data_IF_839763154273
#
_entry.id   IF_839763154273
#
_cell.length_a   1.000
_cell.length_b   1.000
_cell.length_c   1.000
_cell.angle_alpha   90.00
_cell.angle_beta   90.00
_cell.angle_gamma   90.00
#
_symmetry.space_group_name_H-M   'P 1'
#
loop_
_entity.id
_entity.type
_entity.pdbx_description
1 polymer ?
#
# COMPACT_ATOMS: atom_id res chain seq x y z
N UNK A 1 -0.18 -2.57 -35.62
CA UNK A 1 1.32 -3.43 -34.34
C UNK A 1 2.26 -2.05 -34.16
N UNK A 2 2.84 -1.63 -35.76
CA UNK A 2 3.96 -0.75 -35.67
C UNK A 2 3.37 0.58 -35.12
N UNK A 3 2.53 1.07 -35.73
CA UNK A 3 1.85 2.74 -34.74
C UNK A 3 2.35 2.66 -33.68
N UNK A 4 1.68 1.54 -32.73
CA UNK A 4 1.45 1.41 -31.21
C UNK A 4 2.94 1.15 -30.59
N UNK A 5 3.77 0.55 -31.49
CA UNK A 5 5.12 0.72 -30.97
C UNK A 5 5.47 2.25 -30.97
N UNK A 6 5.22 2.84 -32.27
CA UNK A 6 5.99 4.01 -32.27
C UNK A 6 5.40 5.14 -31.50
N UNK A 7 4.37 4.93 -31.02
CA UNK A 7 3.77 5.97 -30.22
C UNK A 7 4.34 5.80 -28.58
N UNK A 8 4.43 3.95 -28.16
CA UNK A 8 5.10 3.73 -26.44
C UNK A 8 6.32 4.59 -27.18
N UNK A 9 7.49 4.11 -28.08
CA UNK A 9 8.50 4.85 -27.75
C UNK A 9 8.39 6.41 -27.98
N UNK A 10 7.95 7.01 -28.63
CA UNK A 10 7.61 8.46 -28.78
C UNK A 10 7.38 8.66 -26.95
N UNK A 11 6.52 8.17 -26.28
CA UNK A 11 5.98 8.40 -24.81
C UNK A 11 7.24 7.95 -24.51
N UNK A 12 7.89 7.15 -24.36
CA UNK A 12 9.11 6.58 -23.60
C UNK A 12 10.28 8.26 -23.44
N UNK A 13 10.35 8.60 -24.93
CA UNK A 13 11.17 9.84 -25.20
C UNK A 13 10.80 10.99 -24.58
N UNK A 14 9.69 11.11 -24.65
CA UNK A 14 8.89 12.55 -23.79
C UNK A 14 9.11 12.43 -22.67
N UNK A 15 8.65 11.12 -21.54
CA UNK A 15 8.61 11.01 -20.33
C UNK A 15 9.96 11.25 -20.12
N UNK A 16 10.80 10.12 -20.73
CA UNK A 16 12.33 10.78 -20.00
C UNK A 16 12.98 12.15 -20.46
N UNK A 17 12.86 13.19 -21.13
CA UNK A 17 13.06 14.20 -21.89
C UNK A 17 12.33 15.29 -20.85
N UNK A 18 10.70 15.02 -19.93
CA UNK A 18 10.84 15.70 -19.08
C UNK A 18 11.61 15.33 -18.18
N UNK A 19 12.27 14.11 -17.38
CA UNK A 19 13.23 14.22 -16.38
C UNK A 19 14.10 14.45 -16.22
N UNK A 20 14.73 14.37 -17.76
CA UNK A 20 16.10 15.33 -17.41
C UNK A 20 15.88 17.06 -17.67
N UNK A 21 14.64 17.53 -17.44
CA UNK A 21 14.82 18.89 -17.41
C UNK A 21 15.30 19.47 -15.76
N UNK A 22 15.51 20.97 -16.54
CA UNK A 22 16.02 21.32 -15.07
C UNK A 22 14.59 22.10 -14.30
N UNK A 23 13.44 22.15 -14.57
CA UNK A 23 12.33 22.53 -14.38
C UNK A 23 12.21 21.94 -12.39
N UNK A 24 11.28 22.60 -11.84
CA UNK A 24 11.46 21.95 -10.75
C UNK A 24 10.18 20.54 -10.20
N UNK A 25 10.57 20.21 -8.91
CA UNK A 25 9.70 18.29 -9.36
C UNK A 25 8.15 19.00 -9.27
N UNK A 26 7.44 19.64 -8.92
CA UNK A 26 6.02 19.79 -9.10
C UNK A 26 5.93 20.34 -10.20
N UNK A 27 6.62 21.20 -11.04
CA UNK A 27 6.18 21.58 -12.78
C UNK A 27 6.86 19.91 -13.82
N UNK A 28 7.71 19.52 -13.43
CA UNK A 28 8.14 17.49 -13.66
C UNK A 28 6.68 16.94 -13.69
N UNK A 29 6.22 16.93 -12.15
CA UNK A 29 5.01 15.99 -12.04
C UNK A 29 3.68 16.53 -12.99
N UNK A 30 3.30 17.84 -12.95
CA UNK A 30 2.03 18.01 -13.90
C UNK A 30 2.65 17.76 -15.53
N UNK A 31 3.76 17.97 -15.69
CA UNK A 31 4.15 17.75 -17.18
C UNK A 31 4.01 16.27 -17.44
N UNK A 32 4.35 15.28 -16.33
CA UNK A 32 4.47 14.07 -17.03
C UNK A 32 3.10 13.33 -16.74
N UNK A 33 2.08 13.78 -15.83
CA UNK A 33 0.85 13.60 -15.53
C UNK A 33 0.22 13.91 -17.31
N UNK A 34 0.32 15.19 -17.42
CA UNK A 34 -0.31 15.88 -18.52
C UNK A 34 0.19 14.50 -19.88
N UNK A 35 1.33 14.30 -19.78
CA UNK A 35 1.73 13.29 -21.03
C UNK A 35 1.16 12.09 -20.65
N UNK A 36 0.77 11.59 -19.66
CA UNK A 36 0.50 10.11 -19.57
C UNK A 36 -0.77 10.14 -19.91
N UNK A 37 -1.29 11.32 -19.62
CA UNK A 37 -2.89 11.78 -20.10
C UNK A 37 -3.46 11.79 -21.01
N UNK A 38 -2.20 12.62 -21.82
CA UNK A 38 -2.60 12.34 -23.37
C UNK A 38 -2.64 11.11 -24.22
N UNK A 39 -1.36 10.24 -23.70
CA UNK A 39 -1.43 9.59 -24.66
C UNK A 39 -2.07 7.78 -24.04
N UNK A 40 -2.74 8.28 -22.96
CA UNK A 40 -3.87 7.40 -22.44
C UNK A 40 -4.89 7.58 -23.19
N UNK A 41 -4.98 8.87 -23.43
CA UNK A 41 -6.85 9.00 -24.28
C UNK A 41 -6.26 8.78 -25.83
N UNK A 42 -5.48 8.85 -26.43
CA UNK A 42 -4.94 8.58 -27.41
C UNK A 42 -5.32 7.05 -27.67
N UNK A 43 -4.40 6.14 -26.72
CA UNK A 43 -4.14 4.62 -26.79
C UNK A 43 -6.04 4.52 -26.83
N UNK A 44 -7.01 5.01 -25.61
CA UNK A 44 -8.21 4.38 -25.07
C UNK A 44 -9.88 4.66 -27.02
N UNK A 45 -8.84 6.28 -27.31
CA UNK A 45 -9.88 5.99 -28.75
C UNK A 45 -9.46 5.96 -29.43
N UNK A 46 -7.78 5.27 -29.85
CA UNK A 46 -7.57 4.77 -31.18
C UNK A 46 -7.75 3.63 -31.20
N UNK A 47 -7.07 2.33 -30.24
CA UNK A 47 -7.65 1.25 -30.06
C UNK A 47 -8.94 0.33 -29.13
N UNK A 48 -10.04 1.48 -28.96
CA UNK A 48 -11.05 1.10 -28.28
C UNK A 48 -10.45 0.18 -26.79
N UNK A 49 -9.83 0.39 -26.45
CA UNK A 49 -9.09 -0.58 -25.27
C UNK A 49 -9.94 0.39 -24.20
N UNK A 50 -10.61 -0.81 -23.16
CA UNK A 50 -11.42 -0.45 -22.01
C UNK A 50 -10.55 0.60 -21.24
N UNK A 51 -11.28 0.97 -20.65
CA UNK A 51 -10.96 2.19 -19.78
C UNK A 51 -11.76 2.44 -18.41
N UNK A 52 -11.18 2.65 -17.35
CA UNK A 52 -11.82 3.46 -16.11
C UNK A 52 -10.97 4.82 -15.78
N UNK A 53 -11.94 5.39 -15.18
CA UNK A 53 -11.18 6.95 -15.20
C UNK A 53 -10.06 7.79 -16.02
N UNK A 54 -10.06 7.52 -17.48
CA UNK A 54 -9.29 7.83 -18.09
C UNK A 54 -8.03 6.98 -18.24
N UNK A 55 -7.84 6.08 -17.28
CA UNK A 55 -6.44 4.87 -17.07
C UNK A 55 -6.98 3.61 -18.40
N UNK A 56 -5.81 2.95 -18.78
CA UNK A 56 -6.14 1.58 -19.95
C UNK A 56 -6.20 0.76 -19.02
N UNK A 57 -7.09 -0.10 -19.31
CA UNK A 57 -7.45 -1.37 -19.00
C UNK A 57 -6.54 -3.03 -20.20
N UNK A 58 -5.59 -2.94 -19.54
CA UNK A 58 -4.74 -4.65 -20.33
C UNK A 58 -5.67 -5.71 -19.72
N UNK A 59 -6.83 -6.14 -20.63
CA UNK A 59 -7.51 -7.02 -19.56
C UNK A 59 -6.78 -8.48 -20.32
N UNK A 60 -6.94 -9.51 -19.33
CA UNK A 60 -6.12 -11.04 -20.11
C UNK A 60 -7.20 -12.06 -19.09
N UNK A 61 -7.35 -13.01 -19.76
CA UNK A 61 -8.10 -14.82 -19.29
C UNK A 61 -7.21 -15.31 -18.66
N UNK A 62 -5.82 -14.81 -19.30
CA UNK A 62 -4.78 -15.84 -19.11
C UNK A 62 -4.70 -16.24 -17.38
N UNK A 63 -4.60 -15.20 -16.54
CA UNK A 63 -4.75 -15.24 -15.10
C UNK A 63 -5.35 -15.67 -14.29
N UNK A 64 -7.21 -16.28 -15.00
CA UNK A 64 -8.44 -16.66 -14.40
C UNK A 64 -7.71 -18.09 -14.82
N UNK A 65 -7.08 -18.76 -15.40
CA UNK A 65 -6.59 -20.06 -15.10
C UNK A 65 -6.23 -20.27 -13.49
N UNK A 66 -4.88 -19.57 -13.71
CA UNK A 66 -4.06 -19.47 -12.44
C UNK A 66 -4.87 -19.19 -10.89
N UNK A 67 -5.51 -18.47 -11.35
CA UNK A 67 -6.89 -17.92 -9.86
C UNK A 67 -7.66 -19.49 -9.81
N UNK A 68 -7.90 -19.93 -10.85
CA UNK A 68 -9.15 -21.22 -10.54
C UNK A 68 -7.83 -22.12 -10.15
N UNK A 69 -6.81 -22.57 -10.47
CA UNK A 69 -5.61 -23.49 -9.66
C UNK A 69 -5.74 -23.08 -7.94
N UNK A 70 -4.93 -21.60 -7.61
CA UNK A 70 -4.72 -21.20 -6.58
C UNK A 70 -5.76 -21.82 -5.88
N UNK A 71 -7.38 -21.48 -6.16
CA UNK A 71 -8.59 -21.31 -5.42
C UNK A 71 -8.43 -23.03 -4.99
N UNK A 72 -8.16 -23.87 -5.93
CA UNK A 72 -8.39 -25.30 -5.32
C UNK A 72 -7.30 -25.30 -3.80
N UNK A 73 -7.12 -24.73 -3.47
CA UNK A 73 -6.23 -24.75 -1.55
C UNK A 73 -7.15 -23.88 -0.90
N UNK A 74 -8.59 -24.45 -1.02
CA UNK A 74 -9.04 -23.32 0.11
C UNK A 74 -8.57 -23.40 1.19
N UNK A 75 -8.52 -24.36 1.82
CA UNK A 75 -8.39 -24.28 3.65
C UNK A 75 -7.14 -23.71 3.54
N UNK A 76 -6.08 -22.95 3.02
CA UNK A 76 -4.52 -22.54 2.61
C UNK A 76 -5.28 -21.09 2.83
N UNK A 77 -6.29 -21.06 1.60
CA UNK A 77 -6.44 -19.89 1.47
C UNK A 77 -7.59 -18.95 2.70
N UNK A 78 -8.25 -19.93 3.26
CA UNK A 78 -9.45 -19.82 4.42
C UNK A 78 -8.56 -19.39 5.55
N UNK A 79 -7.39 -20.21 6.07
CA UNK A 79 -6.63 -20.48 6.64
C UNK A 79 -5.73 -18.74 7.01
N UNK A 80 -4.98 -18.38 5.44
CA UNK A 80 -4.82 -17.65 5.74
C UNK A 80 -5.30 -16.10 6.05
N UNK A 81 -6.50 -16.16 5.31
CA UNK A 81 -7.63 -14.71 5.30
C UNK A 81 -7.89 -14.53 7.11
N UNK A 82 -8.60 -15.46 7.81
CA UNK A 82 -8.67 -16.06 8.88
C UNK A 82 -7.42 -15.07 9.57
N UNK A 83 -6.37 -15.94 9.92
CA UNK A 83 -4.97 -15.36 10.01
C UNK A 83 -4.72 -13.69 9.56
N UNK A 84 -5.20 -13.69 8.66
CA UNK A 84 -4.97 -12.11 8.13
C UNK A 84 -5.92 -10.88 9.08
N UNK A 85 -7.48 -11.36 9.12
CA UNK A 85 -8.35 -10.36 10.29
C UNK A 85 -7.63 -10.42 11.59
N UNK A 86 -6.88 -11.04 12.36
CA UNK A 86 -6.11 -10.80 13.38
C UNK A 86 -4.95 -9.83 12.93
N UNK A 87 -4.05 -9.97 11.82
CA UNK A 87 -2.96 -9.35 11.64
C UNK A 87 -3.67 -7.84 11.73
N UNK A 88 -4.89 -7.36 10.83
CA UNK A 88 -5.60 -6.09 10.99
C UNK A 88 -6.23 -5.82 11.70
N UNK A 89 -7.22 -6.70 12.76
CA UNK A 89 -7.88 -6.20 13.29
C UNK A 89 -7.01 -6.58 15.05
N UNK A 90 -6.34 -7.13 15.44
CA UNK A 90 -5.96 -7.87 16.56
C UNK A 90 -6.72 -9.00 17.16
N UNK A 91 -7.46 -8.89 18.61
CA UNK A 91 -7.91 -9.67 19.31
C UNK A 91 -9.52 -9.37 18.63
N UNK A 92 -9.95 -7.99 18.24
CA UNK A 92 -11.25 -7.56 18.05
C UNK A 92 -11.72 -8.38 16.51
N UNK A 93 -10.83 -8.98 16.02
CA UNK A 93 -11.20 -9.57 14.67
C UNK A 93 -11.95 -10.39 15.33
N UNK A 94 -12.04 -11.57 16.77
CA UNK A 94 -12.52 -12.58 17.30
C UNK A 94 -14.51 -12.28 17.39
N UNK A 95 -14.44 -10.87 17.66
CA UNK A 95 -15.62 -10.62 18.22
C UNK A 95 -16.70 -9.93 16.90
N UNK A 96 -15.80 -9.02 15.76
CA UNK A 96 -15.92 -8.06 14.39
C UNK A 96 -16.59 -9.25 13.66
N UNK A 97 -16.09 -9.97 13.20
CA UNK A 97 -16.30 -10.95 12.26
C UNK A 97 -16.74 -12.47 12.84
N UNK A 98 -17.20 -12.81 13.73
CA UNK A 98 -18.08 -13.57 14.66
C UNK A 98 -17.55 -15.19 14.36
N UNK A 99 -17.04 -15.66 15.65
CA UNK A 99 -17.18 -17.24 15.33
C UNK A 99 -16.37 -17.88 14.49
N UNK A 100 -15.89 -17.55 13.62
CA UNK A 100 -15.28 -17.88 12.29
C UNK A 100 -13.75 -17.95 12.36
N UNK A 101 -12.81 -17.28 13.03
CA UNK A 101 -11.83 -16.96 13.03
C UNK A 101 -11.31 -18.42 14.38
N UNK A 102 -10.62 -19.23 13.63
CA UNK A 102 -9.99 -20.56 14.18
C UNK A 102 -8.85 -19.99 15.58
N UNK A 103 -8.71 -20.73 16.35
CA UNK A 103 -7.79 -20.44 17.45
C UNK A 103 -6.07 -20.50 16.68
N UNK A 104 -5.91 -21.85 15.87
CA UNK A 104 -4.77 -22.01 14.94
C UNK A 104 -4.21 -20.44 14.30
N UNK A 105 -5.44 -20.10 13.36
CA UNK A 105 -5.17 -18.51 12.71
C UNK A 105 -4.57 -17.68 13.82
N UNK A 106 -5.49 -17.19 14.80
CA UNK A 106 -5.37 -16.11 15.70
C UNK A 106 -4.10 -16.08 16.02
N UNK A 107 -3.18 -17.31 16.41
CA UNK A 107 -2.60 -17.58 17.23
C UNK A 107 -1.00 -16.97 16.24
N UNK A 108 -1.47 -17.60 15.17
CA UNK A 108 -0.88 -17.13 13.29
C UNK A 108 -1.19 -15.89 13.31
N UNK A 109 -1.68 -15.42 13.47
CA UNK A 109 -2.00 -13.93 13.32
C UNK A 109 -1.23 -13.11 14.45
N UNK A 110 -1.26 -13.42 15.20
CA UNK A 110 -0.41 -12.79 16.36
C UNK A 110 1.01 -12.90 16.68
N UNK A 111 1.60 -14.07 16.39
CA UNK A 111 3.07 -14.48 15.70
C UNK A 111 3.62 -13.01 14.47
N UNK A 112 2.58 -13.55 13.42
CA UNK A 112 3.02 -12.79 12.25
C UNK A 112 3.03 -11.18 12.66
N UNK A 113 1.80 -10.83 13.44
CA UNK A 113 1.89 -9.24 14.09
C UNK A 113 3.07 -8.98 14.74
N UNK A 114 3.59 -10.03 15.77
CA UNK A 114 5.10 -9.42 16.41
C UNK A 114 6.11 -9.47 15.54
N UNK A 115 6.03 -10.23 14.79
CA UNK A 115 7.25 -10.11 13.65
C UNK A 115 7.05 -9.34 12.35
N UNK A 116 6.01 -8.56 12.04
CA UNK A 116 6.03 -7.78 11.27
C UNK A 116 6.47 -6.23 12.21
N UNK A 117 5.56 -6.04 12.98
CA UNK A 117 5.88 -4.90 13.95
C UNK A 117 7.51 -4.53 14.75
N UNK A 118 8.10 -5.91 15.10
CA UNK A 118 9.46 -5.82 15.81
C UNK A 118 10.32 -5.80 14.75
N UNK A 119 10.46 -6.45 13.63
CA UNK A 119 11.45 -6.65 12.52
C UNK A 119 11.45 -5.75 11.69
N UNK A 120 9.88 -6.19 10.68
CA UNK A 120 10.18 -5.50 9.68
C UNK A 120 9.19 -3.95 9.14
N UNK A 121 8.28 -3.60 10.20
CA UNK A 121 7.94 -2.45 10.16
C UNK A 121 8.83 -1.22 10.14
N UNK A 122 10.14 -1.13 11.10
CA UNK A 122 10.95 -0.19 11.73
C UNK A 122 11.40 -0.57 10.27
N UNK A 123 12.21 -1.90 10.12
CA UNK A 123 13.11 -1.19 8.65
C UNK A 123 12.17 -1.04 7.39
N UNK A 124 11.14 -1.61 7.22
CA UNK A 124 10.60 -0.79 6.12
C UNK A 124 10.26 0.86 5.83
N UNK A 125 9.94 1.44 7.20
CA UNK A 125 9.90 3.12 7.05
C UNK A 125 11.24 3.16 6.94
N UNK A 126 12.78 3.10 7.83
CA UNK A 126 13.71 3.68 7.48
C UNK A 126 14.10 3.90 6.36
N UNK A 127 13.79 1.94 5.50
CA UNK A 127 14.45 1.84 4.46
C UNK A 127 13.39 2.66 3.23
N UNK A 128 12.11 3.30 2.97
CA UNK A 128 11.66 4.25 2.89
C UNK A 128 12.08 5.16 2.85
N UNK A 129 11.62 5.87 4.01
CA UNK A 129 12.89 7.39 4.61
C UNK A 129 14.23 7.50 3.69
N UNK A 130 15.12 6.77 3.84
CA UNK A 130 16.12 6.88 2.92
C UNK A 130 16.04 6.56 1.15
N UNK A 131 14.84 5.94 1.10
CA UNK A 131 14.62 6.50 0.10
C UNK A 131 14.40 7.31 -0.96
N UNK A 132 13.17 8.09 -0.03
CA UNK A 132 12.15 9.32 -0.14
C UNK A 132 13.51 10.81 0.10
N UNK A 133 14.33 10.39 1.12
CA UNK A 133 15.20 11.81 1.37
C UNK A 133 16.51 11.74 0.80
N UNK A 134 17.11 10.83 -0.08
CA UNK A 134 17.91 10.64 -0.40
C UNK A 134 19.29 10.40 0.72
N UNK A 135 19.17 10.57 1.77
CA UNK A 135 20.29 10.69 2.76
C UNK A 135 20.25 9.31 3.64
N UNK A 136 21.51 8.98 4.33
CA UNK A 136 21.43 7.53 5.66
C UNK A 136 20.85 7.91 6.73
N UNK A 137 19.76 6.97 6.99
CA UNK A 137 18.89 7.39 8.03
C UNK A 137 19.63 7.43 9.14
N UNK A 138 20.02 8.28 9.82
CA UNK A 138 20.77 7.88 10.95
C UNK A 138 19.94 9.55 12.10
N UNK A 139 19.50 10.50 10.99
CA UNK A 139 18.70 11.04 11.92
C UNK A 139 17.15 11.36 12.76
N UNK A 140 17.41 10.82 14.01
CA UNK A 140 16.74 10.77 14.51
C UNK A 140 15.52 11.75 14.76
N UNK A 141 14.52 12.00 13.96
CA UNK A 141 13.45 12.94 13.79
C UNK A 141 12.77 13.07 15.19
N UNK A 142 12.71 13.80 15.61
CA UNK A 142 12.03 13.75 17.34
C UNK A 142 10.46 13.83 16.33
N UNK A 143 9.84 12.71 16.71
CA UNK A 143 8.94 11.92 16.68
C UNK A 143 7.99 12.95 17.89
N UNK A 144 7.16 13.08 17.97
CA UNK A 144 5.92 13.65 19.08
C UNK A 144 5.84 12.60 20.35
N UNK A 145 6.82 12.73 20.87
CA UNK A 145 7.05 12.36 22.55
C UNK A 145 5.78 12.41 23.39
N UNK A 146 4.73 11.42 23.68
CA UNK A 146 3.60 11.66 24.85
C UNK A 146 4.58 10.93 25.52
N UNK A 147 4.70 11.18 26.75
CA UNK A 147 5.48 10.38 28.13
C UNK A 147 6.27 9.67 28.21
N UNK A 148 6.63 8.71 28.91
CA UNK A 148 7.39 7.98 29.15
C UNK A 148 7.61 6.59 27.87
N UNK A 149 9.02 6.51 26.96
CA UNK A 149 8.52 5.73 26.24
C UNK A 149 8.56 4.13 26.53
N UNK A 150 8.80 3.63 27.95
CA UNK A 150 8.42 1.97 28.40
C UNK A 150 7.09 2.34 28.01
N UNK A 151 6.42 3.43 28.87
CA UNK A 151 4.59 3.56 28.54
C UNK A 151 3.97 2.84 27.48
N UNK A 152 4.59 4.22 26.40
CA UNK A 152 4.05 4.23 25.44
C UNK A 152 4.36 2.90 24.30
N UNK A 153 5.10 2.37 24.27
CA UNK A 153 5.60 0.70 24.20
C UNK A 153 4.49 -0.08 24.92
N UNK A 154 4.03 -0.18 26.07
CA UNK A 154 3.09 -0.97 26.33
C UNK A 154 1.72 -0.59 25.61
N UNK A 155 1.70 0.75 25.70
CA UNK A 155 0.43 1.10 25.13
C UNK A 155 0.09 0.86 23.59
N UNK A 156 0.97 0.89 23.11
CA UNK A 156 1.20 0.34 21.20
C UNK A 156 1.12 -0.85 21.26
N UNK A 157 1.50 -2.02 22.21
CA UNK A 157 1.51 -2.74 22.56
C UNK A 157 0.06 -3.47 22.66
N UNK A 158 0.03 -2.86 23.42
CA UNK A 158 -1.88 -3.21 23.99
C UNK A 158 -3.03 -3.10 22.82
N UNK A 159 -2.59 -1.38 22.34
CA UNK A 159 -3.34 -1.48 21.01
C UNK A 159 -3.39 -2.29 19.72
N UNK A 160 -1.76 -2.90 19.63
CA UNK A 160 -1.75 -3.58 18.43
C UNK A 160 -2.33 -5.17 18.63
N UNK A 161 -1.96 -5.65 20.26
CA UNK A 161 -3.17 -6.72 20.43
C UNK A 161 -4.51 -6.96 20.20
N UNK A 162 -5.13 -5.80 20.76
CA UNK A 162 -6.49 -5.56 21.01
C UNK A 162 -7.07 -5.16 19.91
N UNK A 163 -6.51 -4.36 19.00
CA UNK A 163 -7.44 -3.60 17.79
C UNK A 163 -6.16 -3.50 16.42
N UNK A 164 -5.15 -4.74 16.34
CA UNK A 164 -4.40 -4.96 14.99
C UNK A 164 -3.67 -3.83 14.18
N UNK A 165 -2.87 -3.94 13.08
CA UNK A 165 -2.64 -3.08 12.36
C UNK A 165 -4.08 -1.47 12.16
N UNK A 166 -5.34 -2.28 11.77
CA UNK A 166 -5.82 -1.24 11.93
C UNK A 166 -6.52 -0.37 13.20
N UNK A 167 -6.61 -0.03 14.48
CA UNK A 167 -6.59 0.46 15.47
C UNK A 167 -5.47 1.12 15.55
N UNK A 168 -3.89 0.67 15.32
CA UNK A 168 -2.71 1.44 15.57
C UNK A 168 -2.95 2.50 14.48
N UNK A 169 -2.76 2.21 12.94
CA UNK A 169 -3.06 3.44 12.15
C UNK A 169 -3.96 4.55 12.26
N UNK A 170 -5.50 3.56 12.85
CA UNK A 170 -6.64 4.76 12.93
C UNK A 170 -6.65 6.12 14.16
N UNK A 171 -5.88 5.02 15.04
CA UNK A 171 -5.24 6.32 16.21
C UNK A 171 -3.91 6.94 16.21
N UNK A 172 -3.37 6.54 15.20
CA UNK A 172 -1.87 7.06 14.52
C UNK A 172 -2.43 8.56 13.89
N UNK A 173 -3.17 8.57 13.06
CA UNK A 173 -3.85 9.25 11.99
C UNK A 173 -4.49 10.37 12.77
N UNK A 174 -5.27 10.31 14.02
CA UNK A 174 -6.41 10.60 14.46
C UNK A 174 -5.45 11.39 15.73
N UNK A 175 -4.52 11.15 16.38
CA UNK A 175 -3.39 11.85 16.87
C UNK A 175 -2.55 12.78 16.01
N UNK A 176 -2.05 12.63 15.21
CA UNK A 176 -1.11 13.25 14.36
C UNK A 176 -2.12 14.16 13.75
N UNK A 177 -3.63 14.51 13.36
CA UNK A 177 -3.96 15.06 12.84
C UNK A 177 -4.50 16.15 13.77
N UNK A 178 -5.13 15.92 15.09
CA UNK A 178 -5.02 16.46 16.08
C UNK A 178 -3.67 17.66 16.51
N UNK A 179 -2.71 16.86 16.59
CA UNK A 179 -1.66 17.48 16.36
C UNK A 179 -1.52 18.67 15.60
N UNK A 180 -1.13 18.26 14.27
CA UNK A 180 -1.16 19.67 12.95
C UNK A 180 -2.51 20.49 13.48
N UNK A 181 -4.07 20.01 13.37
CA UNK A 181 -4.93 20.93 14.35
C UNK A 181 -4.81 21.77 15.34
N UNK A 182 -4.41 21.96 17.00
CA UNK A 182 -3.44 22.11 17.51
C UNK A 182 -2.90 23.09 16.90
N UNK A 183 -1.45 22.58 16.37
CA UNK A 183 -0.60 24.25 15.29
C UNK A 183 -1.45 25.00 14.95
N UNK A 184 -2.35 24.54 13.55
CA UNK A 184 -3.06 25.61 12.99
C UNK A 184 -3.63 26.86 13.92
N UNK A 185 -4.39 25.55 14.81
CA UNK A 185 -5.38 26.75 16.20
C UNK A 185 -4.01 27.76 16.65
N UNK A 186 -2.75 27.72 16.78
CA UNK A 186 -1.50 28.18 17.78
C UNK A 186 -1.30 28.95 16.48
N UNK A 187 -1.23 28.74 15.31
CA UNK A 187 -0.88 29.77 14.52
C UNK A 187 -1.56 31.16 13.98
N UNK A 188 -3.09 30.83 13.95
CA UNK A 188 -4.14 31.43 13.93
C UNK A 188 -4.19 32.28 14.93
N UNK A 189 -4.12 32.33 16.35
CA UNK A 189 -3.97 32.98 17.45
C UNK A 189 -2.86 33.72 18.05
N UNK A 190 -1.61 33.04 17.51
CA UNK A 190 -0.70 33.84 17.99
C UNK A 190 -0.12 34.24 16.39
N UNK A 191 -0.29 33.63 15.19
CA UNK A 191 0.57 34.20 14.42
C UNK A 191 2.21 33.37 13.99
N UNK A 192 2.37 32.49 14.75
CA UNK A 192 3.69 31.38 15.11
C UNK A 192 3.48 30.61 13.73
N UNK A 193 4.07 30.22 12.95
CA UNK A 193 3.96 29.22 11.72
C UNK A 193 5.05 28.16 12.34
N UNK A 194 4.46 27.44 12.92
CA UNK A 194 4.79 26.27 13.52
C UNK A 194 4.68 24.78 12.35
N UNK A 195 3.24 25.01 11.39
CA UNK A 195 2.73 24.08 10.84
C UNK A 195 4.19 24.11 9.48
N UNK A 196 4.94 25.19 8.97
CA UNK A 196 5.86 25.22 8.53
C UNK A 196 6.92 24.21 8.50
N UNK A 197 7.43 23.78 9.80
CA UNK A 197 8.30 22.93 10.53
C UNK A 197 7.73 21.78 10.76
N UNK A 198 6.24 21.71 10.52
CA UNK A 198 6.14 20.48 10.93
C UNK A 198 5.94 19.14 9.57
N UNK A 199 6.33 18.14 9.37
CA UNK A 199 6.44 16.94 7.98
C UNK A 199 4.99 16.91 8.37
N UNK A 200 4.74 16.81 7.02
CA UNK A 200 3.49 16.32 6.47
C UNK A 200 3.56 14.72 6.99
N UNK A 201 1.75 14.27 7.23
CA UNK A 201 1.70 12.67 7.92
C UNK A 201 1.66 11.74 6.62
N UNK A 202 1.67 12.23 5.28
CA UNK A 202 1.66 11.11 4.37
C UNK A 202 2.61 11.87 2.75
N UNK A 203 2.70 11.04 2.03
CA UNK A 203 3.34 11.46 0.64
C UNK A 203 2.56 10.62 -0.43
N UNK A 204 2.97 10.89 -1.83
CA UNK A 204 2.62 10.00 -2.51
C UNK A 204 4.16 9.48 -3.29
N UNK A 205 3.71 8.14 -3.22
CA UNK A 205 4.90 7.35 -3.55
C UNK A 205 5.01 7.04 -4.95
N UNK A 206 5.55 7.39 -5.77
CA UNK A 206 5.80 7.87 -7.04
C UNK A 206 7.01 7.49 -7.99
N UNK A 207 7.23 6.35 -8.58
CA UNK A 207 8.22 6.13 -9.20
C UNK A 207 8.45 7.18 -10.58
N UNK A 208 9.89 7.53 -10.39
CA UNK A 208 10.45 8.67 -11.16
C UNK A 208 10.40 10.01 -10.29
N UNK A 209 9.67 10.42 -9.58
CA UNK A 209 10.16 11.51 -8.77
C UNK A 209 10.48 11.50 -7.19
N UNK A 210 9.54 10.42 -6.42
CA UNK A 210 10.44 10.03 -4.97
C UNK A 210 10.92 8.85 -5.09
N UNK A 211 10.64 8.03 -6.18
CA UNK A 211 11.17 6.78 -6.02
C UNK A 211 11.95 6.22 -7.25
N UNK A 212 13.25 5.63 -6.92
CA UNK A 212 13.79 4.94 -8.01
C UNK A 212 12.56 4.42 -9.14
N UNK A 213 13.35 4.41 -10.32
CA UNK A 213 11.52 4.16 -11.51
C UNK A 213 11.57 2.92 -11.83
N UNK A 214 13.26 2.51 -12.10
CA UNK A 214 12.47 0.67 -12.39
C UNK A 214 12.09 -0.34 -11.57
N UNK A 215 13.04 0.19 -10.39
CA UNK A 215 12.56 -0.76 -8.95
C UNK A 215 11.42 -0.51 -8.30
N UNK A 216 10.92 1.04 -8.33
CA UNK A 216 9.15 1.19 -7.71
C UNK A 216 8.47 1.08 -8.88
N UNK A 217 8.40 0.79 -10.06
CA UNK A 217 7.58 0.20 -11.01
C UNK A 217 7.76 -1.08 -10.80
N UNK A 218 8.67 -2.02 -10.62
CA UNK A 218 8.43 -3.56 -10.47
C UNK A 218 8.14 -3.67 -8.91
N UNK A 219 8.20 -3.03 -7.69
CA UNK A 219 7.79 -3.26 -6.43
C UNK A 219 6.58 -2.84 -6.54
N UNK A 220 5.45 -1.90 -7.12
CA UNK A 220 4.35 -1.63 -7.47
C UNK A 220 3.67 -3.24 -8.16
N UNK A 221 4.21 -3.44 -9.03
CA UNK A 221 3.43 -4.29 -9.87
C UNK A 221 3.02 -5.45 -8.74
N UNK A 222 4.49 -5.95 -8.57
CA UNK A 222 4.49 -7.13 -7.16
C UNK A 222 3.37 -6.77 -6.28
N UNK A 223 3.23 -5.90 -5.77
CA UNK A 223 2.09 -5.41 -4.58
C UNK A 223 0.85 -5.91 -5.10
N UNK A 224 0.33 -4.70 -5.85
CA UNK A 224 -0.40 -4.91 -6.91
C UNK A 224 -1.01 -6.45 -7.43
N UNK A 225 -0.13 -7.14 -7.48
CA UNK A 225 -0.38 -8.76 -7.97
C UNK A 225 -0.86 -9.43 -7.55
N UNK A 226 -0.26 -9.49 -6.00
CA UNK A 226 -0.41 -10.31 -5.11
C UNK A 226 -1.99 -9.74 -4.40
N UNK A 227 -1.89 -8.39 -3.88
CA UNK A 227 -2.89 -7.81 -3.56
C UNK A 227 -4.27 -8.46 -4.45
N UNK A 228 -4.84 -7.74 -5.32
CA UNK A 228 -5.94 -8.20 -6.66
C UNK A 228 -5.50 -9.53 -6.83
N UNK A 229 -4.87 -10.12 -7.05
CA UNK A 229 -4.75 -11.90 -6.93
C UNK A 229 -5.60 -12.49 -5.56
N UNK A 230 -5.19 -12.12 -4.62
CA UNK A 230 -5.67 -12.82 -4.03
C UNK A 230 -7.11 -12.48 -3.20
N UNK A 231 -7.65 -11.18 -3.25
CA UNK A 231 -9.08 -10.83 -3.14
C UNK A 231 -9.46 -12.10 -4.54
N UNK A 232 -8.93 -12.15 -6.42
CA UNK A 232 -9.63 -12.73 -6.85
C UNK A 232 -9.44 -14.52 -6.32
N UNK A 233 -8.79 -14.73 -5.63
CA UNK A 233 -8.69 -16.12 -5.35
C UNK A 233 -9.89 -16.52 -4.02
N UNK A 234 -9.88 -15.73 -3.17
CA UNK A 234 -11.02 -15.79 -2.35
C UNK A 234 -12.20 -15.33 -2.45
N UNK A 235 -12.21 -14.54 -3.70
CA UNK A 235 -14.08 -14.14 -4.40
C UNK A 235 -14.39 -15.65 -5.05
N UNK A 236 -13.22 -16.66 -5.93
CA UNK A 236 -13.38 -17.64 -6.52
C UNK A 236 -14.04 -18.65 -5.87
N UNK A 237 -12.98 -19.15 -4.55
CA UNK A 237 -13.76 -20.00 -3.37
C UNK A 237 -14.86 -19.14 -2.65
N UNK A 238 -15.28 -18.05 -2.70
CA UNK A 238 -16.71 -17.47 -2.18
C UNK A 238 -17.62 -17.87 -3.20
N UNK A 239 -17.50 -18.89 -4.65
CA UNK A 239 -18.47 -18.94 -6.01
C UNK A 239 -18.80 -17.63 -6.72
N UNK A 240 -17.95 -15.98 -6.41
CA UNK A 240 -18.47 -15.58 -6.77
C UNK A 240 -17.51 -15.33 -8.43
N UNK A 241 -17.80 -14.94 -9.05
CA UNK A 241 -17.37 -14.86 -10.72
C UNK A 241 -16.83 -13.71 -11.11
N UNK A 242 -15.36 -13.75 -11.24
CA UNK A 242 -14.31 -13.21 -11.96
C UNK A 242 -14.97 -12.46 -13.39
N UNK A 243 -15.06 -11.04 -13.19
CA UNK A 243 -15.65 -10.59 -14.44
C UNK A 243 -14.19 -10.46 -15.53
N UNK A 244 -13.36 -10.19 -14.97
CA UNK A 244 -12.21 -9.33 -15.38
C UNK A 244 -10.92 -9.50 -14.74
N UNK A 245 -10.00 -9.84 -15.47
CA UNK A 245 -8.77 -9.26 -14.93
C UNK A 245 -7.42 -8.77 -15.59
N UNK A 246 -6.17 -7.97 -15.16
CA UNK A 246 -5.61 -7.81 -16.04
C UNK A 246 -4.53 -6.34 -15.11
N UNK A 247 -3.68 -5.66 -16.13
CA UNK A 247 -2.70 -4.35 -15.66
C UNK A 247 -3.36 -3.14 -16.24
N UNK A 248 -3.51 -2.43 -15.06
CA UNK A 248 -3.89 -0.60 -15.10
C UNK A 248 -2.81 0.36 -15.27
N UNK A 249 -3.05 0.51 -16.93
CA UNK A 249 -1.54 1.43 -17.55
C UNK A 249 -2.09 2.99 -16.96
N UNK A 250 -0.99 4.11 -16.77
CA UNK A 250 -1.46 5.27 -16.86
C UNK A 250 -0.34 5.54 -17.94
N UNK A 251 -0.79 6.26 -19.28
CA UNK A 251 0.26 6.29 -20.31
C UNK A 251 0.28 4.67 -20.99
N UNK A 252 1.88 4.88 -20.57
CA UNK A 252 2.54 3.06 -21.27
C UNK A 252 3.39 2.36 -19.64
N UNK A 253 3.00 3.64 -18.92
CA UNK A 253 3.33 2.87 -17.31
C UNK A 253 2.49 2.03 -16.59
N UNK A 254 2.73 0.91 -16.26
CA UNK A 254 2.16 -0.16 -15.79
C UNK A 254 1.83 0.45 -14.02
N UNK A 255 1.39 0.87 -13.80
CA UNK A 255 0.69 1.88 -12.38
C UNK A 255 -0.13 0.59 -11.81
N UNK A 256 -0.96 -0.14 -12.16
CA UNK A 256 -1.28 -1.31 -10.97
C UNK A 256 -1.40 -2.73 -11.68
N UNK A 257 -2.19 -3.84 -11.08
CA UNK A 257 -2.62 -4.37 -11.59
C UNK A 257 -4.39 -4.35 -11.22
N UNK A 258 -4.98 -4.88 -11.87
CA UNK A 258 -6.95 -4.85 -11.46
C UNK A 258 -7.20 -6.62 -11.16
N UNK A 259 -8.58 -7.07 -10.52
CA UNK A 259 -9.50 -7.94 -10.52
C UNK A 259 -10.91 -7.79 -10.49
N UNK A 260 -11.72 -7.94 -11.60
CA UNK A 260 -12.56 -7.53 -11.08
C UNK A 260 -13.62 -8.31 -10.71
N UNK A 261 -13.99 -8.74 -9.36
CA UNK A 261 -15.04 -9.66 -8.59
C UNK A 261 -16.93 -9.22 -9.40
N UNK A 262 -17.54 -10.06 -9.64
CA UNK A 262 -18.98 -9.34 -9.62
C UNK A 262 -19.39 -9.43 -8.22
N UNK A 263 -19.35 -7.82 -8.00
CA UNK A 263 -19.90 -7.30 -6.50
C UNK A 263 -21.31 -7.46 -6.24
N UNK A 264 -22.02 -7.64 -6.89
CA UNK A 264 -23.72 -7.81 -7.09
C UNK A 264 -23.75 -9.44 -6.31
N UNK A 265 -22.74 -10.58 -7.10
CA UNK A 265 -22.57 -11.73 -6.34
C UNK A 265 -21.84 -11.90 -4.88
N UNK A 266 -20.77 -10.90 -5.21
CA UNK A 266 -20.16 -10.93 -3.31
C UNK A 266 -21.49 -10.69 -2.45
N UNK A 267 -21.88 -9.19 -2.48
CA UNK A 267 -23.17 -8.88 -1.61
C UNK A 267 -23.98 -9.86 -0.90
N UNK A 268 -24.40 -10.95 -1.89
CA UNK A 268 -25.10 -11.98 -1.60
C UNK A 268 -24.38 -12.99 -0.87
N UNK A 269 -23.12 -13.28 -0.74
CA UNK A 269 -22.06 -14.21 -0.07
C UNK A 269 -22.22 -13.92 1.97
N UNK A 270 -22.51 -14.85 2.22
CA UNK A 270 -21.88 -14.56 4.09
C UNK A 270 -21.23 -13.91 3.97
N UNK A 271 -21.74 -12.70 5.26
CA UNK A 271 -20.87 -12.00 5.83
C UNK A 271 -19.29 -12.46 5.77
N UNK A 272 -18.80 -13.65 6.18
CA UNK A 272 -17.93 -13.94 7.05
C UNK A 272 -16.68 -14.46 5.41
N UNK A 273 -17.62 -14.81 4.52
CA UNK A 273 -17.05 -14.73 3.02
C UNK A 273 -16.72 -13.48 2.38
N UNK A 274 -17.63 -12.51 2.70
CA UNK A 274 -17.34 -11.36 2.10
C UNK A 274 -15.71 -11.01 2.91
N UNK A 275 -16.09 -11.31 3.88
CA UNK A 275 -15.11 -10.46 4.85
C UNK A 275 -13.46 -10.99 4.72
N UNK A 276 -14.07 -12.12 4.35
CA UNK A 276 -12.41 -13.44 4.34
C UNK A 276 -11.92 -12.64 2.39
N UNK A 277 -12.80 -12.18 1.68
CA UNK A 277 -12.50 -11.43 0.67
C UNK A 277 -11.75 -10.15 0.35
N UNK A 278 -12.46 -9.47 1.25
CA UNK A 278 -11.92 -8.10 1.60
C UNK A 278 -10.89 -8.01 1.87
N UNK A 279 -10.26 -9.04 3.29
CA UNK A 279 -9.10 -9.63 4.24
C UNK A 279 -8.11 -9.82 3.12
N UNK A 280 -7.82 -9.82 2.02
CA UNK A 280 -6.95 -10.72 1.73
C UNK A 280 -6.49 -10.46 0.67
N UNK A 281 -6.40 -9.15 0.40
CA UNK A 281 -5.44 -7.90 -0.13
C UNK A 281 -4.28 -7.56 0.43
N UNK A 282 -5.00 -7.12 1.41
CA UNK A 282 -4.11 -6.86 3.03
C UNK A 282 -3.05 -8.16 3.35
N UNK A 283 -3.83 -9.03 3.93
CA UNK A 283 -3.22 -10.50 4.28
C UNK A 283 -1.87 -11.02 3.37
N UNK A 284 -2.31 -11.21 1.82
CA UNK A 284 -1.52 -11.05 0.66
C UNK A 284 0.11 -10.55 1.13
N UNK A 285 -0.15 -9.19 1.09
CA UNK A 285 0.66 -7.94 1.46
C UNK A 285 1.70 -8.21 2.48
N UNK A 286 0.90 -8.19 3.72
CA UNK A 286 1.55 -8.41 4.97
C UNK A 286 2.19 -9.81 4.51
N UNK A 287 2.12 -10.63 4.44
CA UNK A 287 2.78 -12.20 4.21
C UNK A 287 4.04 -12.14 2.98
N UNK A 288 3.85 -11.33 1.84
CA UNK A 288 4.75 -11.17 0.94
C UNK A 288 5.98 -9.88 1.64
N UNK A 289 5.57 -9.14 2.34
CA UNK A 289 5.89 -7.87 3.23
C UNK A 289 6.93 -9.02 3.99
N UNK A 290 6.60 -10.14 4.81
CA UNK A 290 7.76 -10.78 5.75
C UNK A 290 8.68 -11.46 4.52
N UNK A 291 8.00 -12.14 3.38
CA UNK A 291 9.02 -12.75 2.60
C UNK A 291 10.36 -12.32 2.04
N UNK A 292 9.77 -10.88 1.46
CA UNK A 292 10.40 -10.55 1.08
C UNK A 292 11.32 -9.62 1.62
N UNK A 293 11.40 -9.72 2.55
CA UNK A 293 11.84 -8.51 3.95
C UNK A 293 13.15 -10.09 4.36
N UNK A 294 13.10 -10.91 4.39
CA UNK A 294 13.99 -12.17 4.52
C UNK A 294 14.76 -12.25 3.48
N UNK A 295 14.18 -12.30 2.22
CA UNK A 295 15.04 -11.86 1.01
C UNK A 295 15.77 -10.55 1.12
N UNK A 296 15.65 -9.64 1.09
CA UNK A 296 16.50 -8.14 1.24
C UNK A 296 17.27 -8.47 2.51
N UNK A 297 17.18 -9.01 3.56
CA UNK A 297 18.05 -9.05 4.69
C UNK A 297 19.16 -9.74 4.14
N UNK A 298 19.25 -10.88 3.14
CA UNK A 298 19.99 -12.00 2.33
C UNK A 298 20.46 -10.82 1.29
N UNK A 299 20.21 -10.33 0.65
CA UNK A 299 20.79 -9.43 -0.27
C UNK A 299 21.61 -8.36 0.43
N UNK A 300 21.28 -7.77 1.57
CA UNK A 300 21.98 -6.99 2.13
C UNK A 300 23.27 -7.73 2.62
N UNK A 301 23.28 -8.95 3.17
CA UNK A 301 24.06 -9.09 4.07
C UNK A 301 24.88 -9.55 2.74
N UNK A 302 24.77 -9.84 1.66
CA UNK A 302 25.59 -10.13 0.23
C UNK A 302 26.33 -9.24 -0.03
N UNK A 303 25.95 -8.06 0.03
CA UNK A 303 26.80 -6.44 -0.47
C UNK A 303 27.70 -6.43 0.07
N UNK A 304 27.21 -6.34 2.10
CA UNK A 304 28.01 -6.46 2.87
C UNK A 304 29.34 -7.51 3.09
N UNK A 305 29.13 -8.43 2.78
CA UNK A 305 30.27 -8.97 2.70
C UNK A 305 31.48 -9.18 1.84
N UNK A 306 31.42 -8.26 1.06
CA UNK A 306 32.36 -8.50 -0.31
C UNK A 306 32.43 -9.18 -0.95
N UNK A 307 31.78 -10.36 -0.76
CA UNK A 307 31.81 -11.13 -2.18
C UNK A 307 31.44 -10.71 -3.64
N UNK A 308 30.93 -10.12 -3.92
CA UNK A 308 30.11 -9.89 -5.10
C UNK A 308 30.99 -8.44 -5.48
N UNK A 309 32.28 -8.16 -5.10
CA UNK A 309 33.11 -7.19 -6.08
C UNK A 309 33.08 -5.72 -5.36
N UNK A 310 33.81 -5.12 -6.22
CA UNK A 310 33.43 -3.73 -5.57
C UNK A 310 32.37 -2.45 -6.34
N UNK A 311 32.55 -1.85 -5.72
CA UNK A 311 30.84 -0.95 -6.53
C UNK A 311 30.92 -0.83 -7.63
N UNK A 312 32.06 -0.71 -8.59
CA UNK A 312 32.18 -0.79 -10.18
C UNK A 312 31.93 -2.37 -10.47
N UNK A 313 31.41 -3.43 -10.27
CA UNK A 313 31.56 -4.00 -10.82
C UNK A 313 30.16 -4.54 -11.05
N UNK A 314 30.25 -4.99 -12.21
CA UNK A 314 28.72 -5.27 -13.17
C UNK A 314 27.66 -6.22 -11.85
N UNK A 315 28.31 -7.42 -11.09
CA UNK A 315 27.82 -8.33 -10.78
C UNK A 315 27.33 -7.39 -9.16
N UNK A 316 27.78 -6.13 -8.76
CA UNK A 316 27.67 -5.22 -6.97
C UNK A 316 26.07 -4.68 -7.80
N UNK A 317 26.38 -3.90 -9.36
CA UNK A 317 25.65 -3.24 -9.34
C UNK A 317 24.02 -4.10 -9.12
N UNK A 318 24.27 -5.01 -10.41
CA UNK A 318 22.62 -6.10 -10.31
C UNK A 318 22.59 -6.42 -8.80
N UNK A 319 22.89 -6.96 -7.91
CA UNK A 319 22.67 -7.60 -6.84
C UNK A 319 22.08 -5.67 -5.74
N UNK A 320 22.99 -4.94 -6.37
CA UNK A 320 22.15 -3.72 -5.53
C UNK A 320 20.75 -2.94 -6.23
N UNK A 321 20.54 -3.60 -7.43
CA UNK A 321 19.53 -3.28 -8.49
C UNK A 321 18.03 -4.07 -7.35
N UNK A 322 18.59 -5.16 -7.16
CA UNK A 322 17.77 -6.16 -6.87
C UNK A 322 17.60 -6.26 -5.10
N UNK A 323 18.10 -5.60 -5.07
CA UNK A 323 18.51 -5.05 -3.15
C UNK A 323 17.19 -4.02 -2.93
N UNK A 324 17.39 -2.71 -4.39
CA UNK A 324 16.20 -2.04 -4.15
C UNK A 324 15.05 -2.09 -4.12
N UNK A 325 15.31 -3.04 -5.15
CA UNK A 325 13.68 -2.97 -5.87
C UNK A 325 13.35 -4.37 -4.90
N UNK A 326 13.89 -5.17 -3.77
CA UNK A 326 13.08 -6.28 -3.23
C UNK A 326 12.64 -5.36 -2.00
N UNK A 327 13.98 -4.34 -1.62
CA UNK A 327 13.61 -3.25 -0.45
C UNK A 327 12.12 -2.76 -0.82
N UNK A 328 12.07 -2.28 -1.88
CA UNK A 328 10.72 -1.24 -2.01
C UNK A 328 9.51 -2.13 -1.82
N UNK A 329 9.84 -3.03 -2.63
CA UNK A 329 8.74 -4.05 -2.19
C UNK A 329 8.44 -4.74 -1.67
N UNK A 330 9.13 -5.08 -0.28
CA UNK A 330 8.77 -5.22 1.28
C UNK A 330 8.47 -4.02 1.47
N UNK A 331 8.94 -2.92 1.68
CA UNK A 331 8.68 -1.69 2.66
C UNK A 331 7.53 -1.32 1.71
N UNK A 332 7.03 -1.32 1.03
CA UNK A 332 5.60 -0.82 0.18
C UNK A 332 4.33 -1.48 0.13
N UNK A 333 4.69 -3.21 0.41
CA UNK A 333 3.69 -4.44 0.26
C UNK A 333 2.82 -3.97 2.06
N UNK A 334 3.94 -3.88 3.13
CA UNK A 334 3.73 -3.46 4.07
C UNK A 334 2.75 -2.00 4.62
N UNK A 335 3.05 -0.91 3.81
CA UNK A 335 2.38 0.40 4.20
C UNK A 335 0.90 -0.09 3.08
N UNK A 336 1.09 -0.60 1.89
CA UNK A 336 0.09 -1.08 1.00
C UNK A 336 -0.96 -1.82 2.25
N UNK A 337 -0.65 -2.65 2.62
CA UNK A 337 -1.61 -3.85 3.66
C UNK A 337 -2.12 -2.65 4.29
N UNK A 338 -1.50 -1.83 5.30
CA UNK A 338 -2.09 -0.92 6.63
C UNK A 338 -2.59 -0.25 6.25
N UNK A 339 -2.29 0.63 5.02
CA UNK A 339 -3.45 1.80 4.32
C UNK A 339 -4.24 1.72 3.86
N UNK A 340 -4.65 -0.37 3.71
CA UNK A 340 -5.89 -0.60 2.82
C UNK A 340 -6.80 -0.74 4.12
N UNK A 341 -6.25 -0.85 5.28
CA UNK A 341 -7.26 -0.83 6.30
C UNK A 341 -8.06 0.55 6.58
N UNK A 342 -7.29 1.18 6.24
CA UNK A 342 -8.50 2.66 6.63
C UNK A 342 -9.50 2.31 6.22
N UNK A 343 -10.76 2.96 7.48
CA UNK A 343 -12.44 3.10 7.20
C UNK A 343 -12.47 4.18 6.49
N UNK A 344 -11.99 4.06 4.57
CA UNK A 344 -12.56 5.43 3.87
C UNK A 344 -12.88 4.50 2.62
N UNK A 345 -14.02 4.99 1.92
CA UNK A 345 -14.68 3.95 0.64
C UNK A 345 -13.63 3.52 -0.23
N UNK A 346 -12.43 4.14 -0.22
CA UNK A 346 -11.60 3.74 -1.61
C UNK A 346 -10.75 2.39 -1.09
N UNK A 347 -10.97 1.91 0.54
CA UNK A 347 -9.97 1.15 0.69
C UNK A 347 -10.61 -0.26 1.19
N UNK A 348 -10.29 -0.99 1.72
CA UNK A 348 -11.21 -2.38 1.77
C UNK A 348 -11.50 -2.19 3.24
N UNK A 349 -10.87 -1.43 4.20
CA UNK A 349 -11.01 -1.66 5.66
C UNK A 349 -12.49 -0.74 5.83
N UNK A 350 -13.20 0.07 5.13
CA UNK A 350 -14.31 -0.05 5.22
C UNK A 350 -15.32 -0.54 5.01
N UNK A 351 -15.06 -1.69 3.62
CA UNK A 351 -16.23 -2.32 3.47
C UNK A 351 -16.20 -3.81 4.48
N UNK A 352 -15.09 -3.86 4.72
CA UNK A 352 -14.89 -4.73 5.91
C UNK A 352 -15.96 -4.34 7.41
N UNK A 353 -15.92 -2.84 7.83
CA UNK A 353 -16.73 -2.19 8.93
C UNK A 353 -17.85 -2.13 8.23
N UNK A 354 -18.30 -1.64 7.54
CA UNK A 354 -19.60 -1.94 6.25
C UNK A 354 -20.65 -3.27 6.67
N UNK A 355 -19.73 -3.97 6.89
CA UNK A 355 -20.31 -5.62 6.58
C UNK A 355 -20.32 -6.24 8.15
N UNK A 356 -19.80 -6.34 8.84
CA UNK A 356 -19.54 -6.44 10.28
C UNK A 356 -20.35 -5.47 11.60
N UNK A 357 -20.53 -4.53 10.83
CA UNK A 357 -21.05 -3.77 11.76
C UNK A 357 -22.27 -3.33 11.67
N UNK A 358 -23.48 -3.48 12.40
CA UNK A 358 -24.74 -3.00 12.02
C UNK A 358 -24.93 -2.30 11.87
N UNK A 359 -24.38 -0.61 12.51
CA UNK A 359 -25.31 0.49 12.82
C UNK A 359 -24.27 1.12 11.87
N UNK A 360 -24.79 1.12 10.56
CA UNK A 360 -24.45 2.66 9.57
C UNK A 360 -23.95 3.73 10.09
N UNK A 361 -24.63 4.39 11.35
CA UNK A 361 -24.01 5.23 11.70
C UNK A 361 -22.94 5.70 12.32
N UNK A 362 -22.71 4.16 13.05
CA UNK A 362 -20.69 4.15 13.60
C UNK A 362 -20.07 4.15 12.59
N UNK A 363 -20.21 3.43 11.74
CA UNK A 363 -19.51 3.30 10.38
C UNK A 363 -18.85 4.71 9.44
N UNK A 364 -20.33 5.49 9.78
CA UNK A 364 -20.18 6.78 9.34
C UNK A 364 -19.34 7.71 9.63
N UNK A 365 -19.82 7.66 11.10
CA UNK A 365 -18.82 8.53 11.93
C UNK A 365 -17.08 8.38 12.16
N UNK A 366 -16.96 6.78 12.36
CA UNK A 366 -15.56 6.37 12.03
C UNK A 366 -15.19 6.86 11.18
N UNK A 367 -15.71 6.98 9.38
CA UNK A 367 -15.41 7.22 8.31
C UNK A 367 -15.30 9.09 7.85
N UNK A 368 -16.29 9.50 8.33
CA UNK A 368 -15.68 11.26 8.77
C UNK A 368 -14.59 11.44 9.65
N UNK A 369 -14.95 10.77 10.67
CA UNK A 369 -14.05 11.71 11.61
C UNK A 369 -12.11 11.07 10.76
N UNK A 370 -12.36 9.77 10.45
CA UNK A 370 -10.71 9.30 9.60
C UNK A 370 -10.59 10.33 8.74
N UNK A 371 -11.37 10.91 7.90
CA UNK A 371 -11.34 11.28 6.23
C UNK A 371 -11.10 12.95 7.00
N UNK A 372 -11.52 13.09 8.03
CA UNK A 372 -11.17 15.08 8.40
C UNK A 372 -9.54 14.88 9.21
N UNK A 373 -9.13 13.58 9.96
CA UNK A 373 -7.58 13.69 10.34
C UNK A 373 -6.55 13.27 9.32
N UNK A 374 -7.17 12.67 8.40
CA UNK A 374 -6.75 12.15 6.98
C UNK A 374 -6.13 13.37 6.14
N UNK A 375 -7.34 14.41 5.94
CA UNK A 375 -6.78 15.74 5.48
C UNK A 375 -6.04 16.31 6.18
N UNK A 376 -6.00 16.42 7.48
CA UNK A 376 -5.13 17.38 8.42
C UNK A 376 -3.77 17.45 8.22
N UNK A 377 -3.64 15.63 8.39
CA UNK A 377 -2.10 15.12 7.90
C UNK A 377 -1.62 15.56 6.93
N UNK A 378 -2.14 16.18 5.75
CA UNK A 378 -1.44 16.76 4.56
C UNK A 378 -1.19 18.80 4.40
N UNK A 379 -2.18 19.04 5.52
CA UNK A 379 -2.00 20.33 5.89
C UNK A 379 -0.96 21.33 5.49
N UNK A 380 0.62 20.52 6.34
CA UNK A 380 1.62 20.88 6.58
C UNK A 380 2.33 21.55 4.97
N UNK A 381 1.99 20.13 4.23
CA UNK A 381 2.63 21.01 2.72
C UNK A 381 1.94 22.66 2.07
N UNK A 382 1.43 22.89 2.57
CA UNK A 382 0.75 24.25 2.71
C UNK A 382 1.19 25.19 3.07
N UNK A 383 2.49 24.54 4.12
CA UNK A 383 3.00 26.12 4.64
C UNK A 383 4.74 25.90 4.40
N UNK A 384 4.93 24.41 4.21
CA UNK A 384 6.42 24.14 3.39
C UNK A 384 6.61 24.70 1.97
N UNK A 385 7.86 25.72 2.52
CA UNK A 385 8.34 26.83 1.55
C UNK A 385 9.72 26.16 0.77
#
# INVERSE_FOLDING_TARGET
>A
MILLFLIILLAIAVFYGILQTDFSGVIKFFLVVLEMVLVSQFMIRKYKLPSEMGLVLLKSERGIKLINELAQRQKTWEFLSDMGSTLSYGLLSTVLMRKNTSLPSVAAGIACMLVITLLVAPIAMEFLKAMLTGTPVLEKNQLFQIGDAQTMAIIAGAVMLFGGFFLMLLLSILLYGFHILAQAIQFILTGVNTLASTSPGGTLLLPGVNLPFFEGILALIAIMAVHEGSHAVLARIANVKIKSSGVVLFGIIPIGAFVEPDEKQLERVEAVRQTRVLVAGSTANFVSSILLFILFVALALLLKSGFVGASGDMAYQAIRFLYITVGLAFSLNFVIATVNLLPLPLFDGYRVLEINIQNKHVVNAIMFITLAAFALNFLPYFFAG
#
